data_IF_118182743896
#
_entry.id   IF_118182743896
#
_cell.length_a   1.000
_cell.length_b   1.000
_cell.length_c   1.000
_cell.angle_alpha   90.00
_cell.angle_beta   90.00
_cell.angle_gamma   90.00
#
_symmetry.space_group_name_H-M   'P 1'
#
loop_
_entity.id
_entity.type
_entity.pdbx_description
1 polymer ?
#
# COMPACT_ATOMS: atom_id res chain seq x y z
N UNK A 1 12.36 6.23 19.84
CA UNK A 1 11.42 4.91 19.75
C UNK A 1 11.84 4.46 18.73
N UNK A 2 12.03 3.29 18.63
CA UNK A 2 12.11 2.46 17.08
C UNK A 2 10.25 2.17 17.34
N UNK A 3 9.50 2.76 15.79
CA UNK A 3 8.28 2.22 15.90
C UNK A 3 8.05 0.72 15.86
N UNK A 4 6.86 -0.01 16.31
CA UNK A 4 6.32 -1.04 15.92
C UNK A 4 6.32 -1.41 14.23
N UNK A 5 6.59 -2.72 13.81
CA UNK A 5 6.44 -3.68 12.25
C UNK A 5 5.06 -2.60 12.13
N UNK A 6 4.05 -3.41 12.99
CA UNK A 6 2.77 -3.36 12.99
C UNK A 6 2.60 -1.94 12.13
N UNK A 7 2.83 -0.88 12.93
CA UNK A 7 2.87 0.67 13.33
C UNK A 7 3.74 1.20 11.67
N UNK A 8 4.97 0.84 11.02
CA UNK A 8 5.48 0.81 10.01
C UNK A 8 4.35 0.33 9.21
N UNK A 9 3.92 -0.53 8.86
CA UNK A 9 2.81 -1.22 7.56
C UNK A 9 1.76 -0.15 8.04
N UNK A 10 1.39 0.23 8.72
CA UNK A 10 -0.14 0.68 8.81
C UNK A 10 0.15 2.44 8.26
N UNK A 11 1.65 3.01 8.45
CA UNK A 11 1.88 4.18 7.80
C UNK A 11 2.49 4.34 6.54
N UNK A 12 2.59 2.63 5.84
CA UNK A 12 3.01 2.73 4.53
C UNK A 12 1.83 2.31 3.64
N UNK A 13 0.55 1.60 4.18
CA UNK A 13 -0.63 1.44 3.68
C UNK A 13 -1.40 2.81 3.87
N UNK A 14 -1.36 3.67 4.71
CA UNK A 14 -1.88 5.54 4.71
C UNK A 14 -1.21 6.17 3.54
N UNK A 15 -0.21 5.98 3.52
CA UNK A 15 1.07 6.88 2.26
C UNK A 15 0.38 6.12 1.03
N UNK A 16 0.61 4.65 0.58
CA UNK A 16 -0.31 3.96 -0.31
C UNK A 16 -1.15 4.24 -0.98
N UNK A 17 -2.31 4.41 -0.02
CA UNK A 17 -3.69 5.13 -0.12
C UNK A 17 -3.73 6.41 -0.59
N UNK A 18 -2.80 7.51 -0.11
CA UNK A 18 -2.72 8.44 -0.48
C UNK A 18 -2.33 8.85 -2.00
N UNK A 19 -1.10 8.02 -2.27
CA UNK A 19 -0.62 8.40 -3.55
C UNK A 19 -1.62 7.33 -4.83
N UNK A 20 -2.18 6.29 -3.77
CA UNK A 20 -3.36 5.39 -4.86
C UNK A 20 -4.16 7.01 -5.34
N UNK A 21 -4.97 7.85 -4.61
CA UNK A 21 -6.09 8.75 -4.75
C UNK A 21 -5.07 9.68 -5.38
N UNK A 22 -4.32 10.17 -5.11
CA UNK A 22 -3.50 11.60 -6.13
C UNK A 22 -3.42 11.05 -7.45
N UNK A 23 -2.87 9.63 -7.66
CA UNK A 23 -2.36 8.91 -9.17
C UNK A 23 -4.59 8.98 -9.80
N UNK A 24 -5.26 8.59 -8.84
CA UNK A 24 -6.77 8.57 -9.37
C UNK A 24 -6.79 10.04 -9.81
N UNK A 25 -6.80 11.34 -9.41
CA UNK A 25 -7.37 12.53 -9.29
C UNK A 25 -5.81 13.21 -10.60
N UNK A 26 -5.28 12.75 -10.62
CA UNK A 26 -3.98 12.70 -11.82
C UNK A 26 -4.56 12.52 -13.52
N UNK A 27 -5.16 11.12 -13.29
CA UNK A 27 -5.90 10.89 -14.11
C UNK A 27 -7.22 11.35 -14.85
N UNK A 28 -7.81 11.57 -13.76
CA UNK A 28 -9.14 12.72 -14.09
C UNK A 28 -8.63 13.93 -14.46
N UNK A 29 -7.49 14.81 -14.06
CA UNK A 29 -6.87 15.73 -14.37
C UNK A 29 -6.87 15.66 -15.80
N UNK A 30 -5.87 14.49 -16.23
CA UNK A 30 -5.30 14.67 -17.52
C UNK A 30 -6.00 14.15 -18.71
N UNK A 31 -7.01 13.40 -18.25
CA UNK A 31 -8.42 13.39 -19.51
C UNK A 31 -8.78 14.35 -19.53
N UNK A 32 -8.99 15.21 -18.81
CA UNK A 32 -9.49 16.85 -19.49
C UNK A 32 -8.74 17.57 -20.38
N UNK A 33 -7.26 17.01 -20.64
CA UNK A 33 -6.57 17.61 -21.59
C UNK A 33 -7.07 17.47 -23.10
N UNK A 34 -7.87 18.30 -23.55
CA UNK A 34 -8.43 18.10 -24.76
C UNK A 34 -7.15 18.73 -26.41
N UNK A 35 -7.24 18.14 -26.66
CA UNK A 35 -6.41 18.63 -28.05
C UNK A 35 -6.90 19.89 -28.63
N UNK A 36 -8.40 20.23 -28.34
CA UNK A 36 -8.81 21.72 -28.48
C UNK A 36 -8.42 22.78 -27.48
N UNK A 37 -7.61 22.28 -26.61
CA UNK A 37 -6.98 23.44 -25.75
C UNK A 37 -5.68 23.74 -26.24
N UNK A 38 -5.21 22.96 -27.12
CA UNK A 38 -3.33 23.05 -27.76
C UNK A 38 -4.07 23.30 -29.29
N UNK A 39 -5.04 24.35 -29.74
CA UNK A 39 -5.17 24.27 -31.08
C UNK A 39 -4.58 23.05 -31.99
N UNK A 40 -4.68 21.81 -31.35
CA UNK A 40 -4.09 20.76 -32.22
C UNK A 40 -5.04 20.70 -33.08
N UNK A 41 -4.73 20.12 -34.57
CA UNK A 41 -5.71 19.60 -35.52
C UNK A 41 -5.26 18.71 -36.13
N UNK A 42 -6.32 17.57 -36.81
CA UNK A 42 -5.54 16.60 -37.69
C UNK A 42 -5.02 15.64 -37.47
N UNK A 43 -3.52 14.92 -37.47
CA UNK A 43 -3.08 13.83 -37.46
C UNK A 43 -2.37 14.00 -35.84
N UNK A 44 -2.11 15.34 -35.05
CA UNK A 44 -1.69 15.74 -34.28
C UNK A 44 -2.42 15.56 -32.73
N UNK A 45 -4.08 16.07 -33.50
CA UNK A 45 -5.25 15.87 -32.38
C UNK A 45 -5.36 14.29 -31.76
N UNK A 46 -5.48 13.58 -33.09
CA UNK A 46 -5.52 11.86 -32.67
C UNK A 46 -4.04 11.53 -31.99
N UNK A 47 -2.92 11.61 -32.22
CA UNK A 47 -1.69 11.79 -31.08
C UNK A 47 -1.95 11.90 -30.13
N UNK A 48 -2.32 13.05 -29.81
CA UNK A 48 -2.40 13.62 -28.36
C UNK A 48 -3.47 12.88 -28.06
N UNK A 49 -4.92 12.54 -28.59
CA UNK A 49 -5.97 11.83 -27.43
C UNK A 49 -5.82 10.46 -27.22
N UNK A 50 -4.67 9.42 -28.20
CA UNK A 50 -4.30 8.39 -27.86
C UNK A 50 -3.06 8.25 -27.27
N UNK A 51 -2.27 9.65 -27.22
CA UNK A 51 -1.48 9.59 -25.72
C UNK A 51 -2.32 10.11 -24.45
N UNK A 52 -3.26 10.42 -24.35
CA UNK A 52 -3.84 11.02 -23.13
C UNK A 52 -4.96 9.28 -22.86
N UNK A 53 -5.55 8.91 -23.73
CA UNK A 53 -5.78 7.46 -23.23
C UNK A 53 -4.79 6.50 -22.72
N UNK A 54 -3.58 6.23 -23.21
CA UNK A 54 -2.72 5.35 -23.15
C UNK A 54 -2.50 6.06 -21.13
N UNK A 55 -1.55 7.24 -21.33
CA UNK A 55 -1.33 7.87 -19.87
C UNK A 55 -2.66 7.79 -18.88
N UNK A 56 -3.32 8.06 -19.50
CA UNK A 56 -4.78 7.71 -17.87
C UNK A 56 -4.62 6.04 -18.21
N UNK A 57 -4.79 5.31 -18.90
CA UNK A 57 -4.39 3.60 -18.70
C UNK A 57 -3.69 3.46 -17.61
N UNK A 58 -2.20 3.91 -17.70
CA UNK A 58 -1.25 3.84 -16.73
C UNK A 58 -1.31 4.39 -15.40
N UNK A 59 -2.01 5.24 -15.09
CA UNK A 59 -2.30 5.81 -14.17
C UNK A 59 -3.18 5.01 -13.20
N UNK A 60 -4.47 4.34 -13.75
CA UNK A 60 -5.60 4.19 -13.16
C UNK A 60 -4.85 2.63 -12.54
N UNK A 61 -4.27 1.70 -13.41
CA UNK A 61 -3.61 0.37 -13.04
C UNK A 61 -2.32 1.30 -12.06
N UNK A 62 -1.32 1.95 -12.08
CA UNK A 62 -0.96 2.04 -11.38
C UNK A 62 -1.54 2.80 -9.56
N UNK A 63 -2.79 3.23 -9.79
CA UNK A 63 -3.26 3.66 -8.37
C UNK A 63 -4.38 2.01 -7.83
N UNK A 64 -4.79 1.57 -8.73
CA UNK A 64 -5.70 -0.23 -8.23
C UNK A 64 -4.03 -1.06 -7.60
N UNK A 65 -2.76 -0.46 -8.07
CA UNK A 65 -1.68 -1.47 -7.60
C UNK A 65 -1.24 -0.61 -5.95
N UNK A 66 -1.25 0.34 -6.06
CA UNK A 66 -0.93 0.62 -4.77
C UNK A 66 -1.86 0.87 -3.97
N UNK A 67 -3.28 0.90 -4.18
CA UNK A 67 -4.62 0.53 -2.96
C UNK A 67 -4.14 -1.42 -2.88
N UNK A 68 -3.87 -2.05 -4.08
CA UNK A 68 -3.80 -3.61 -3.24
C UNK A 68 -2.37 -3.27 -2.40
N UNK A 69 -1.44 -3.21 -2.57
CA UNK A 69 -0.25 -2.60 -1.48
C UNK A 69 -1.05 -2.39 -0.40
N UNK A 70 -1.74 -1.51 -0.32
CA UNK A 70 -1.98 -0.98 0.82
C UNK A 70 -2.49 -1.98 1.50
N UNK A 71 -3.78 -2.66 1.43
CA UNK A 71 -4.24 -4.05 1.84
C UNK A 71 -3.65 -4.84 2.43
N UNK A 72 -2.33 -5.10 1.57
CA UNK A 72 -1.12 -6.36 2.30
C UNK A 72 -0.57 -5.78 3.40
N UNK A 73 -0.50 -4.25 3.38
CA UNK A 73 0.36 -3.78 3.90
C UNK A 73 -0.72 -3.67 5.73
N UNK A 74 -1.91 -3.55 5.79
CA UNK A 74 -2.79 -3.42 6.39
C UNK A 74 -2.90 -4.99 7.14
N UNK A 75 -3.18 -5.86 6.33
CA UNK A 75 -2.74 -7.71 6.63
C UNK A 75 -1.65 -7.72 7.12
N UNK A 76 -0.47 -7.24 6.79
CA UNK A 76 0.77 -7.53 7.76
C UNK A 76 1.03 -6.95 8.91
N UNK A 77 0.11 -5.96 9.05
CA UNK A 77 -0.19 -5.29 9.82
C UNK A 77 -0.57 -5.89 11.39
N UNK A 78 -1.53 -6.43 10.75
CA UNK A 78 -2.67 -7.88 11.46
C UNK A 78 -1.67 -8.81 12.17
N UNK A 79 -1.00 -9.14 11.64
CA UNK A 79 -0.20 -10.36 11.19
C UNK A 79 0.81 -9.73 13.03
N UNK A 80 1.53 -9.19 12.44
CA UNK A 80 2.63 -8.51 13.34
C UNK A 80 1.96 -8.34 15.21
N UNK A 81 0.78 -7.40 15.12
CA UNK A 81 0.18 -7.19 16.46
C UNK A 81 -0.54 -8.53 16.51
N UNK A 82 -0.60 -9.67 16.04
CA UNK A 82 -0.87 -10.88 16.60
C UNK A 82 0.18 -11.37 17.21
N UNK A 83 1.41 -11.51 16.84
CA UNK A 83 2.34 -11.85 16.26
C UNK A 83 2.78 -11.24 17.85
N UNK A 84 2.72 -10.01 18.09
CA UNK A 84 3.42 -9.16 18.79
C UNK A 84 2.57 -9.26 20.62
N UNK A 85 0.94 -9.49 20.43
CA UNK A 85 0.33 -10.05 21.32
C UNK A 85 0.47 -11.65 21.89
N UNK A 86 0.62 -12.23 21.08
CA UNK A 86 1.33 -14.14 21.32
C UNK A 86 2.41 -14.29 22.31
N UNK A 87 3.72 -12.44 21.82
CA UNK A 87 4.61 -12.77 22.64
C UNK A 87 4.83 -12.17 24.10
N UNK A 88 3.85 -11.01 24.00
CA UNK A 88 3.40 -10.83 25.32
C UNK A 88 2.66 -11.66 26.15
N UNK A 89 2.05 -12.42 25.58
CA UNK A 89 0.91 -13.26 26.62
C UNK A 89 2.04 -14.53 27.08
N UNK A 90 2.81 -14.39 26.04
CA UNK A 90 3.99 -15.69 26.97
C UNK A 90 4.99 -15.41 27.63
N UNK A 91 5.52 -13.84 27.49
CA UNK A 91 6.15 -13.38 28.68
C UNK A 91 5.62 -12.88 29.64
N UNK A 92 4.51 -12.70 29.84
CA UNK A 92 3.17 -13.13 31.14
C UNK A 92 2.97 -13.93 31.99
N UNK A 93 3.82 -15.40 31.31
CA UNK A 93 3.27 -16.71 31.76
C UNK A 93 4.24 -16.66 33.54
N UNK A 94 4.06 -17.35 34.47
CA UNK A 94 4.73 -17.81 35.68
C UNK A 94 5.78 -18.51 34.97
N UNK A 95 7.21 -17.85 35.74
CA UNK A 95 7.90 -18.51 35.49
C UNK A 95 7.67 -20.21 34.71
N UNK A 96 7.52 -21.08 35.75
CA UNK A 96 7.45 -22.39 35.90
C UNK A 96 6.53 -22.91 34.27
N UNK A 97 5.48 -21.73 34.32
CA UNK A 97 5.00 -22.47 32.81
C UNK A 97 5.54 -21.74 31.66
N UNK A 98 6.40 -21.06 31.34
CA UNK A 98 7.15 -20.31 30.69
C UNK A 98 8.01 -21.51 30.57
N UNK A 99 8.69 -22.82 31.01
CA UNK A 99 9.36 -23.48 30.64
C UNK A 99 9.00 -24.60 30.56
N UNK A 100 7.45 -25.08 30.35
CA UNK A 100 6.67 -25.69 29.42
C UNK A 100 6.48 -25.66 28.66
N UNK A 101 6.27 -24.44 28.10
CA UNK A 101 5.72 -23.69 26.60
C UNK A 101 6.46 -23.33 25.93
N UNK A 102 7.10 -23.31 24.54
CA UNK A 102 7.75 -23.24 23.52
C UNK A 102 7.40 -21.66 23.52
N UNK A 103 7.87 -20.59 23.19
CA UNK A 103 7.82 -19.12 22.51
C UNK A 103 7.21 -19.26 21.04
N UNK A 104 6.85 -18.14 21.08
CA UNK A 104 5.77 -17.89 19.95
C UNK A 104 6.93 -18.04 18.44
N UNK A 105 6.90 -18.54 17.62
CA UNK A 105 7.45 -18.27 16.62
C UNK A 105 6.94 -18.02 15.63
N UNK A 106 7.76 -16.50 14.94
CA UNK A 106 7.13 -15.56 13.97
C UNK A 106 6.38 -16.21 12.71
N UNK A 107 5.56 -15.78 11.80
CA UNK A 107 5.28 -16.69 10.62
C UNK A 107 5.83 -15.99 9.32
N UNK A 108 6.48 -15.22 9.98
CA UNK A 108 7.72 -15.04 8.39
C UNK A 108 8.58 -13.98 8.98
N UNK A 109 9.36 -13.80 8.34
CA UNK A 109 10.86 -13.42 8.47
C UNK A 109 10.51 -11.66 8.50
N UNK A 110 9.44 -10.87 7.84
CA UNK A 110 9.23 -10.08 7.55
C UNK A 110 8.22 -9.28 9.20
N UNK A 111 8.23 -10.27 10.25
CA UNK A 111 7.34 -9.86 11.23
C UNK A 111 8.38 -9.28 12.05
N UNK A 112 9.76 -9.94 12.44
CA UNK A 112 10.57 -9.87 13.24
C UNK A 112 11.69 -8.83 13.08
N UNK A 113 11.93 -9.43 11.46
CA UNK A 113 13.18 -8.28 10.84
C UNK A 113 13.23 -6.69 11.12
#
# INVERSE_FOLDING_TARGET
MTMSRASSYRATAADLRRSSHDLADLALLHRRLDAGTFAAAGPVATLHDRSVEVVGAYLATASDEMSRLAVECDRRAEVCDAYDRSVRAWRDLPWIDRWSVSPPLPPAPWVVG
#
